data_IF_519026282182
#
_entry.id   IF_519026282182
#
_cell.length_a   1.000
_cell.length_b   1.000
_cell.length_c   1.000
_cell.angle_alpha   90.00
_cell.angle_beta   90.00
_cell.angle_gamma   90.00
#
_symmetry.space_group_name_H-M   'P 1'
#
loop_
_entity.id
_entity.type
_entity.pdbx_description
1 polymer ?
#
# COMPACT_ATOMS: atom_id res chain seq x y z
N UNK A 1 -13.18 17.92 46.57
CA UNK A 1 -13.16 19.02 45.12
C UNK A 1 -11.78 20.00 45.98
N UNK A 2 -11.62 20.09 45.17
CA UNK A 2 -9.84 20.72 44.95
C UNK A 2 -10.49 23.03 45.00
N UNK A 3 -10.31 23.31 46.02
CA UNK A 3 -10.60 24.68 45.82
C UNK A 3 -9.71 25.68 44.60
N UNK A 4 -10.48 26.58 44.56
CA UNK A 4 -10.54 26.96 43.20
C UNK A 4 -8.84 28.08 43.35
N UNK A 5 -8.72 28.03 44.29
CA UNK A 5 -6.95 28.54 45.19
C UNK A 5 -5.77 27.80 44.55
N UNK A 6 -6.35 26.07 44.96
CA UNK A 6 -5.15 25.33 44.75
C UNK A 6 -4.91 25.01 42.79
N UNK A 7 -6.11 25.33 42.09
CA UNK A 7 -6.08 25.02 40.57
C UNK A 7 -5.20 26.06 40.13
N UNK A 8 -5.47 27.29 40.28
CA UNK A 8 -5.19 28.44 40.01
C UNK A 8 -3.51 28.79 39.94
N UNK A 9 -2.79 28.26 41.40
CA UNK A 9 -1.52 28.28 41.64
C UNK A 9 -0.79 27.13 40.76
N UNK A 10 -1.63 25.75 40.47
CA UNK A 10 -1.08 24.43 39.54
C UNK A 10 -1.01 25.31 37.86
N UNK A 11 -1.67 25.82 37.58
CA UNK A 11 -1.88 26.68 36.59
C UNK A 11 -1.03 27.60 36.11
N UNK A 12 -0.23 28.62 37.05
CA UNK A 12 0.49 29.44 37.31
C UNK A 12 1.96 28.82 37.58
N UNK A 13 1.94 27.91 37.94
CA UNK A 13 3.14 26.97 37.93
C UNK A 13 3.65 26.30 36.87
N UNK A 14 2.67 25.65 35.90
CA UNK A 14 2.80 25.47 35.00
C UNK A 14 3.12 26.67 33.44
N UNK A 15 2.36 27.35 34.33
CA UNK A 15 2.55 28.29 32.76
C UNK A 15 4.23 29.04 33.09
N UNK A 16 4.57 29.79 34.11
CA UNK A 16 5.79 29.75 34.77
C UNK A 16 6.86 28.37 33.97
N UNK A 17 7.06 27.53 34.27
CA UNK A 17 7.37 26.02 33.95
C UNK A 17 7.97 26.92 32.15
N UNK A 18 6.63 26.64 31.60
CA UNK A 18 6.60 26.70 29.98
C UNK A 18 6.96 28.58 30.00
N UNK A 19 7.34 29.24 30.19
CA UNK A 19 8.12 30.68 30.39
C UNK A 19 9.27 30.46 30.44
N UNK A 20 9.74 30.14 31.13
CA UNK A 20 11.10 29.71 31.81
C UNK A 20 12.09 28.79 30.47
N UNK A 21 11.22 27.88 30.34
CA UNK A 21 11.48 27.00 29.21
C UNK A 21 11.28 27.96 27.70
N UNK A 22 10.94 28.67 27.49
CA UNK A 22 10.40 29.29 26.59
C UNK A 22 11.53 30.83 26.16
N UNK A 23 12.00 30.89 27.51
CA UNK A 23 13.13 32.56 27.45
C UNK A 23 14.57 31.57 27.69
N UNK A 24 14.76 30.34 28.23
CA UNK A 24 15.39 29.94 27.70
C UNK A 24 16.11 29.16 26.47
N UNK A 25 16.14 30.29 26.06
CA UNK A 25 17.18 29.72 23.69
C UNK A 25 18.80 29.61 24.16
N UNK A 26 18.85 28.39 24.85
CA UNK A 26 20.75 27.90 24.44
C UNK A 26 20.32 26.66 24.38
N UNK A 27 20.65 26.44 22.83
CA UNK A 27 21.11 24.55 22.57
C UNK A 27 22.22 24.47 23.54
N UNK A 28 22.16 23.26 24.24
CA UNK A 28 23.13 22.54 24.33
C UNK A 28 23.43 21.87 23.13
N UNK A 29 24.63 22.11 22.28
CA UNK A 29 25.08 21.22 21.29
C UNK A 29 26.17 19.81 21.83
N UNK A 30 25.84 18.85 21.64
CA UNK A 30 25.75 17.53 21.72
C UNK A 30 27.28 17.14 20.54
N UNK A 31 28.24 17.58 20.75
CA UNK A 31 29.35 16.99 20.18
C UNK A 31 29.48 15.21 20.12
N UNK A 32 29.57 15.35 18.73
CA UNK A 32 29.78 13.68 18.36
C UNK A 32 30.20 13.51 17.20
N UNK A 33 31.63 12.75 18.37
CA UNK A 33 32.93 12.39 17.41
C UNK A 33 33.13 12.51 15.94
N UNK A 34 33.94 13.14 15.53
CA UNK A 34 34.44 12.72 13.95
C UNK A 34 35.05 11.57 13.89
N UNK A 35 34.64 10.60 13.03
CA UNK A 35 35.09 9.21 12.57
C UNK A 35 35.23 9.48 11.25
N UNK A 36 36.79 9.75 10.57
CA UNK A 36 36.76 9.75 9.27
C UNK A 36 36.97 9.28 8.60
N UNK A 37 36.52 8.43 7.97
CA UNK A 37 36.04 7.44 6.74
C UNK A 37 35.98 8.26 5.11
N UNK A 38 37.38 8.16 4.31
CA UNK A 38 37.38 8.26 3.19
C UNK A 38 36.49 8.36 2.13
N UNK A 39 35.76 10.04 1.70
CA UNK A 39 35.46 10.25 0.59
C UNK A 39 35.74 10.04 -0.42
N UNK A 40 35.20 8.31 -0.90
CA UNK A 40 35.21 8.09 -2.38
C UNK A 40 33.88 9.37 -2.88
N UNK A 41 34.10 10.08 -3.97
CA UNK A 41 32.92 10.71 -4.58
C UNK A 41 32.04 9.59 -5.77
N UNK A 42 31.19 9.01 -4.90
CA UNK A 42 30.26 8.56 -6.49
C UNK A 42 29.45 9.02 -6.65
N UNK A 43 29.41 9.56 -8.20
CA UNK A 43 28.09 10.57 -8.64
C UNK A 43 26.72 9.59 -8.15
N UNK A 44 26.02 10.98 -7.72
CA UNK A 44 24.67 10.67 -7.32
C UNK A 44 23.66 10.23 -8.81
N UNK A 45 23.30 9.24 -8.48
CA UNK A 45 22.57 8.87 -9.11
C UNK A 45 21.26 9.55 -9.82
N UNK A 46 20.86 10.24 -10.61
CA UNK A 46 19.70 11.18 -10.41
C UNK A 46 18.64 10.29 -10.42
N UNK A 47 17.61 10.03 -9.39
CA UNK A 47 16.68 9.65 -9.10
C UNK A 47 15.55 9.99 -10.75
N UNK A 48 14.57 8.62 -11.21
CA UNK A 48 13.58 8.69 -11.84
C UNK A 48 13.12 10.27 -11.47
N UNK A 49 12.40 10.96 -12.26
CA UNK A 49 11.46 12.27 -12.38
C UNK A 49 10.12 11.39 -12.42
N UNK A 50 9.22 11.34 -11.36
CA UNK A 50 8.52 10.79 -11.50
C UNK A 50 6.88 11.85 -11.58
N UNK A 51 6.13 11.20 -12.70
CA UNK A 51 5.02 12.24 -12.96
C UNK A 51 3.97 11.89 -11.95
N UNK A 52 3.80 12.92 -10.68
CA UNK A 52 2.92 12.74 -10.11
C UNK A 52 1.62 13.18 -10.60
N UNK A 53 0.82 11.80 -10.64
CA UNK A 53 -0.42 11.77 -11.11
C UNK A 53 -1.30 12.34 -10.30
N UNK A 54 -1.82 13.48 -10.57
CA UNK A 54 -3.03 14.47 -9.99
C UNK A 54 -4.25 13.69 -9.73
N UNK A 55 -5.05 13.04 -9.35
CA UNK A 55 -5.71 12.25 -9.42
C UNK A 55 -7.00 13.69 -8.31
N UNK A 56 -8.11 14.25 -8.81
CA UNK A 56 -8.87 14.89 -8.18
C UNK A 56 -9.57 14.57 -6.94
N UNK A 57 -9.25 14.27 -6.52
CA UNK A 57 -10.08 13.31 -4.97
C UNK A 57 -10.95 13.90 -4.74
N UNK A 58 -11.56 15.31 -5.16
CA UNK A 58 -12.98 15.66 -4.67
C UNK A 58 -13.99 15.10 -6.41
N UNK A 59 -13.06 15.16 -7.25
CA UNK A 59 -14.27 14.55 -8.15
C UNK A 59 -14.57 12.86 -7.81
N UNK A 60 -13.75 11.96 -7.19
CA UNK A 60 -13.43 11.10 -6.67
C UNK A 60 -14.34 10.20 -5.62
N UNK A 61 -14.44 11.59 -4.49
CA UNK A 61 -14.74 11.29 -3.41
C UNK A 61 -16.48 11.51 -3.20
N UNK A 62 -16.54 12.50 -4.04
CA UNK A 62 -17.81 13.28 -3.69
C UNK A 62 -18.07 14.48 -2.81
N UNK A 63 -19.36 15.60 -2.58
CA UNK A 63 -19.17 16.45 -2.26
C UNK A 63 -20.14 17.13 -1.06
N UNK A 64 -20.79 15.88 -0.60
CA UNK A 64 -21.29 15.35 1.09
C UNK A 64 -21.35 14.17 1.32
N UNK A 65 -21.08 14.72 2.73
CA UNK A 65 -20.83 13.57 3.90
C UNK A 65 -21.75 12.36 3.87
N UNK A 66 -22.77 12.39 3.13
CA UNK A 66 -23.49 11.20 2.39
C UNK A 66 -22.48 10.21 1.75
N UNK A 67 -22.42 11.19 0.37
CA UNK A 67 -21.59 10.18 -0.53
C UNK A 67 -20.27 9.67 -0.33
N UNK A 68 -19.55 10.74 0.28
CA UNK A 68 -18.26 10.34 1.49
C UNK A 68 -18.28 8.88 2.01
N UNK A 69 -19.40 9.07 3.24
CA UNK A 69 -19.72 7.66 3.72
C UNK A 69 -20.21 6.37 2.74
N UNK A 70 -20.62 6.47 1.87
CA UNK A 70 -20.96 5.88 0.85
C UNK A 70 -19.76 5.09 -0.22
N UNK A 71 -18.85 6.33 -0.14
CA UNK A 71 -17.78 5.74 -0.74
C UNK A 71 -16.26 5.65 0.17
N UNK A 72 -16.67 5.57 1.20
CA UNK A 72 -15.42 5.21 2.14
C UNK A 72 -15.94 3.91 3.02
N UNK A 73 -16.77 3.17 2.51
CA UNK A 73 -16.95 2.15 2.57
C UNK A 73 -16.55 1.26 1.82
N UNK A 74 -15.74 -0.22 2.33
CA UNK A 74 -14.62 -0.71 1.51
C UNK A 74 -15.33 -1.11 0.46
N UNK A 75 -15.29 -0.16 -0.87
CA UNK A 75 -16.33 -0.13 -1.95
C UNK A 75 -16.68 -1.53 -2.90
N UNK A 76 -15.63 -2.92 -2.01
CA UNK A 76 -15.86 -4.10 -3.06
C UNK A 76 -15.99 -5.47 -1.81
N UNK A 77 -17.21 -5.63 -1.45
CA UNK A 77 -17.51 -6.61 -0.51
C UNK A 77 -17.32 -7.76 -1.06
N UNK A 78 -16.88 -7.98 -2.77
CA UNK A 78 -16.40 -9.37 -3.02
C UNK A 78 -15.18 -9.28 -3.53
N UNK A 79 -14.02 -8.47 -3.60
CA UNK A 79 -12.48 -7.79 -4.01
C UNK A 79 -11.82 -9.43 -4.00
N UNK A 80 -11.98 -9.48 -2.56
CA UNK A 80 -11.48 -10.34 -1.89
C UNK A 80 -11.79 -12.20 -2.75
N UNK A 81 -13.03 -12.22 -2.83
CA UNK A 81 -13.98 -13.33 -3.54
C UNK A 81 -13.46 -13.58 -5.00
N UNK A 82 -13.01 -12.23 -5.69
CA UNK A 82 -12.02 -12.55 -6.96
C UNK A 82 -11.03 -12.51 -7.02
N UNK A 83 -9.89 -12.00 -6.12
CA UNK A 83 -8.84 -11.90 -6.27
C UNK A 83 -8.48 -13.81 -5.94
N UNK A 84 -9.05 -14.22 -4.90
CA UNK A 84 -8.67 -15.46 -4.11
C UNK A 84 -9.23 -16.76 -5.19
N UNK A 85 -10.29 -16.44 -5.97
CA UNK A 85 -10.76 -17.52 -7.17
C UNK A 85 -9.82 -17.21 -8.17
N UNK A 86 -9.59 -16.37 -8.38
CA UNK A 86 -9.17 -15.83 -9.82
C UNK A 86 -7.80 -16.61 -10.20
N UNK A 87 -6.96 -16.76 -8.97
CA UNK A 87 -5.70 -17.97 -9.95
C UNK A 87 -6.50 -19.69 -9.80
N UNK A 88 -6.85 -19.70 -9.18
CA UNK A 88 -7.91 -21.32 -9.15
C UNK A 88 -8.96 -21.08 -10.63
N UNK A 89 -9.32 -20.64 -10.77
CA UNK A 89 -9.87 -20.43 -12.59
C UNK A 89 -8.70 -20.65 -13.11
N UNK A 90 -7.61 -19.66 -13.62
CA UNK A 90 -7.06 -19.95 -14.56
C UNK A 90 -6.00 -21.12 -14.05
N UNK A 91 -6.09 -21.82 -12.95
CA UNK A 91 -5.32 -23.24 -12.98
C UNK A 91 -6.36 -23.90 -13.65
N UNK A 92 -7.22 -23.87 -13.38
CA UNK A 92 -8.77 -24.91 -13.81
C UNK A 92 -8.31 -24.51 -15.72
N UNK A 93 -8.96 -23.35 -16.05
CA UNK A 93 -8.59 -23.41 -17.58
C UNK A 93 -7.73 -23.85 -18.26
N UNK A 94 -6.35 -23.44 -17.84
CA UNK A 94 -5.18 -23.81 -18.05
C UNK A 94 -5.49 -25.61 -18.17
N UNK A 95 -5.78 -26.27 -17.41
CA UNK A 95 -5.82 -27.78 -17.46
C UNK A 95 -6.96 -28.29 -18.30
N UNK A 96 -8.37 -27.39 -18.25
CA UNK A 96 -9.74 -27.73 -19.36
C UNK A 96 -8.42 -27.40 -20.84
N UNK A 97 -7.89 -27.01 -21.24
CA UNK A 97 -7.04 -26.40 -22.15
C UNK A 97 -6.34 -27.48 -22.79
N UNK A 98 -5.28 -27.75 -21.82
CA UNK A 98 -4.62 -29.60 -21.87
C UNK A 98 -5.38 -30.30 -21.98
N UNK A 99 -6.18 -30.60 -21.60
CA UNK A 99 -6.82 -31.81 -21.34
C UNK A 99 -8.07 -31.87 -23.20
N UNK A 100 -8.45 -30.62 -23.55
CA UNK A 100 -9.20 -30.76 -24.72
C UNK A 100 -7.98 -31.11 -25.80
N UNK A 101 -6.66 -30.25 -25.71
CA UNK A 101 -5.64 -30.72 -26.71
C UNK A 101 -5.49 -31.93 -26.91
N UNK A 102 -5.23 -32.43 -25.81
CA UNK A 102 -5.02 -34.14 -25.89
C UNK A 102 -6.13 -34.81 -26.09
N UNK A 103 -7.65 -34.73 -25.92
CA UNK A 103 -8.58 -35.72 -26.54
C UNK A 103 -7.99 -35.21 -27.99
N UNK A 104 -8.53 -34.25 -28.19
CA UNK A 104 -8.33 -33.95 -29.92
C UNK A 104 -7.07 -34.82 -30.46
N UNK A 105 -6.02 -34.89 -29.72
CA UNK A 105 -5.15 -35.90 -30.42
C UNK A 105 -5.28 -37.56 -30.62
N UNK A 106 -5.81 -37.47 -29.40
CA UNK A 106 -6.54 -39.19 -29.18
C UNK A 106 -7.39 -39.09 -29.79
N UNK A 107 -8.39 -38.87 -30.45
CA UNK A 107 -9.47 -39.19 -31.55
C UNK A 107 -8.22 -39.10 -32.93
N UNK A 108 -7.77 -37.92 -33.64
CA UNK A 108 -6.86 -38.20 -34.46
C UNK A 108 -6.19 -39.36 -34.37
N UNK A 109 -5.25 -39.89 -33.16
CA UNK A 109 -4.43 -41.28 -33.37
C UNK A 109 -5.25 -42.36 -33.53
N UNK A 110 -6.78 -42.80 -32.83
CA UNK A 110 -8.04 -43.19 -33.00
C UNK A 110 -7.96 -43.14 -34.92
N UNK A 111 -8.63 -42.28 -35.48
CA UNK A 111 -9.23 -42.01 -36.74
C UNK A 111 -7.70 -42.56 -37.46
N UNK A 112 -6.77 -42.22 -37.34
CA UNK A 112 -5.53 -42.38 -38.13
C UNK A 112 -5.31 -44.31 -38.24
N UNK A 113 -5.52 -44.91 -36.93
CA UNK A 113 -5.28 -46.22 -36.90
C UNK A 113 -6.58 -47.26 -37.16
N UNK A 114 -7.44 -46.85 -37.35
CA UNK A 114 -8.91 -47.09 -37.93
C UNK A 114 -8.76 -47.09 -39.82
N UNK A 115 -8.18 -45.71 -40.49
CA UNK A 115 -7.50 -45.94 -41.23
C UNK A 115 -6.82 -46.57 -42.15
N UNK A 116 -5.46 -47.09 -40.82
CA UNK A 116 -5.05 -47.81 -41.69
C UNK A 116 -5.08 -49.45 -41.53
N UNK A 117 -5.93 -49.46 -40.38
CA UNK A 117 -6.30 -50.88 -40.21
C UNK A 117 -7.49 -51.22 -41.18
N UNK A 118 -8.41 -50.54 -41.84
CA UNK A 118 -9.06 -50.53 -43.24
C UNK A 118 -9.08 -50.57 -44.40
N UNK A 119 -7.43 -50.14 -44.54
CA UNK A 119 -6.93 -50.28 -46.09
C UNK A 119 -6.28 -51.51 -46.28
#
# INVERSE_FOLDING_TARGET
MEDAATRRARLKAIKAAAEARMEGSEEPAAEVEAVATASKSVEAAKAPEFEEITVDLDAVIGHSAEEVIVNVAPKKANWDLRRDIAPKLAKLERRTQRAMIELMKQEEQHRQATAEAGA
#
